data_IF_201128681254
#
_entry.id   IF_201128681254
#
_cell.length_a   1.000
_cell.length_b   1.000
_cell.length_c   1.000
_cell.angle_alpha   90.00
_cell.angle_beta   90.00
_cell.angle_gamma   90.00
#
_symmetry.space_group_name_H-M   'P 1'
#
loop_
_entity.id
_entity.type
_entity.pdbx_description
1 polymer ?
#
# COMPACT_ATOMS: atom_id res chain seq x y z
N UNK A 1 -24.02 71.09 4.39
CA UNK A 1 -24.50 69.94 3.58
C UNK A 1 -23.31 68.90 3.46
N UNK A 2 -22.74 67.62 4.13
CA UNK A 2 -23.48 66.19 3.97
C UNK A 2 -23.08 66.32 2.61
N UNK A 3 -21.29 65.08 2.25
CA UNK A 3 -22.00 63.16 1.98
C UNK A 3 -20.26 62.81 2.76
N UNK A 4 -20.23 62.29 3.63
CA UNK A 4 -19.08 61.05 3.39
C UNK A 4 -19.56 60.00 2.49
N UNK A 5 -18.06 59.58 2.13
CA UNK A 5 -18.18 57.84 1.58
C UNK A 5 -16.92 57.63 1.52
N UNK A 6 -16.81 56.53 2.85
CA UNK A 6 -15.65 55.67 3.10
C UNK A 6 -15.49 54.28 1.81
N UNK A 7 -15.20 54.12 1.00
CA UNK A 7 -15.49 52.80 0.30
C UNK A 7 -13.96 51.96 -0.02
N UNK A 8 -13.78 51.24 1.23
CA UNK A 8 -12.93 50.16 1.01
C UNK A 8 -13.17 48.88 0.15
N UNK A 9 -12.64 48.59 -1.29
CA UNK A 9 -12.89 47.92 -1.56
C UNK A 9 -12.13 46.34 -1.04
N UNK A 10 -12.46 45.13 -0.33
CA UNK A 10 -12.10 44.11 -0.10
C UNK A 10 -12.16 43.50 -1.09
N UNK A 11 -11.04 43.31 -1.19
CA UNK A 11 -10.88 42.10 -2.53
C UNK A 11 -10.76 40.61 -1.93
N UNK A 12 -11.97 39.70 -2.37
CA UNK A 12 -12.11 38.38 -1.84
C UNK A 12 -10.99 37.54 -2.45
N UNK A 13 -9.80 37.52 -1.97
CA UNK A 13 -9.36 36.35 -2.32
C UNK A 13 -9.78 35.16 -2.23
N UNK A 14 -10.34 34.25 -3.93
CA UNK A 14 -10.32 32.93 -3.32
C UNK A 14 -9.00 31.91 -3.58
N UNK A 15 -8.94 31.24 -2.42
CA UNK A 15 -7.88 30.25 -1.96
C UNK A 15 -8.22 29.23 -2.31
N UNK A 16 -7.61 29.05 -3.39
CA UNK A 16 -8.17 27.63 -4.18
C UNK A 16 -7.03 26.71 -3.24
N UNK A 17 -7.69 26.15 -2.38
CA UNK A 17 -6.71 24.64 -1.96
C UNK A 17 -6.50 23.71 -3.13
N UNK A 18 -5.37 23.59 -3.22
CA UNK A 18 -4.56 22.26 -4.45
C UNK A 18 -5.05 21.30 -3.27
N UNK A 19 -6.55 20.31 -4.14
CA UNK A 19 -6.49 18.90 -3.48
C UNK A 19 -4.95 18.17 -3.59
N UNK A 20 -4.30 17.87 -2.84
CA UNK A 20 -3.03 17.10 -3.01
C UNK A 20 -3.64 15.81 -3.09
N UNK A 21 -3.81 14.92 -4.42
CA UNK A 21 -4.17 14.18 -4.75
C UNK A 21 -3.26 12.73 -4.29
N UNK A 22 -3.20 12.23 -3.17
CA UNK A 22 -2.71 10.94 -2.28
C UNK A 22 -2.33 10.23 -3.83
N UNK A 23 -1.28 9.44 -3.77
CA UNK A 23 -0.52 8.91 -4.99
C UNK A 23 -1.13 7.40 -4.59
N UNK A 24 -2.07 6.53 -5.70
CA UNK A 24 -2.40 5.12 -5.14
C UNK A 24 -1.48 4.57 -4.26
N UNK A 25 -1.12 3.54 -3.22
CA UNK A 25 0.15 2.67 -2.99
C UNK A 25 -0.67 1.55 -3.25
N UNK A 26 0.64 1.06 -4.01
CA UNK A 26 0.48 -0.07 -4.26
C UNK A 26 1.40 -1.20 -3.61
N UNK A 27 1.04 -2.28 -2.86
CA UNK A 27 1.15 -2.91 -1.94
C UNK A 27 2.47 -4.21 -3.22
N UNK A 28 3.28 -4.26 -3.44
CA UNK A 28 4.37 -5.83 -3.96
C UNK A 28 4.27 -6.47 -2.96
N UNK A 29 3.71 -8.17 -3.33
CA UNK A 29 3.18 -8.95 -2.41
C UNK A 29 4.26 -10.52 -3.39
N UNK A 30 4.88 -10.86 -2.96
CA UNK A 30 5.73 -12.08 -3.52
C UNK A 30 4.89 -13.74 -2.48
N UNK A 31 4.34 -14.41 -3.62
CA UNK A 31 4.48 -15.71 -3.46
C UNK A 31 5.41 -16.65 -4.01
N UNK A 32 5.73 -17.95 -3.52
CA UNK A 32 6.48 -18.89 -3.82
C UNK A 32 5.45 -19.40 -4.95
N UNK A 33 4.18 -19.80 -4.72
CA UNK A 33 3.24 -20.65 -5.68
C UNK A 33 2.72 -20.20 -7.00
N UNK A 34 2.49 -20.60 -7.57
CA UNK A 34 1.57 -20.03 -9.24
C UNK A 34 0.28 -19.76 -8.45
N UNK A 35 0.08 -18.79 -9.68
CA UNK A 35 -1.42 -18.18 -9.47
C UNK A 35 -2.07 -19.41 -9.81
N UNK A 36 -3.75 -19.19 -9.15
CA UNK A 36 -4.50 -20.07 -8.56
C UNK A 36 -4.48 -21.20 -7.67
N UNK A 37 -3.16 -20.86 -7.20
CA UNK A 37 -2.86 -21.63 -5.91
C UNK A 37 -3.57 -21.15 -4.72
N UNK A 38 -4.24 -21.49 -3.32
CA UNK A 38 -5.17 -20.94 -2.33
C UNK A 38 -4.75 -19.73 -1.87
N UNK A 39 -3.51 -19.99 -1.71
CA UNK A 39 -1.90 -18.45 -0.79
C UNK A 39 -2.66 -17.48 -2.21
N UNK A 40 -1.96 -17.28 -3.70
CA UNK A 40 -1.82 -17.12 -4.51
C UNK A 40 -3.67 -16.10 -4.40
N UNK A 41 -4.80 -16.92 -4.45
CA UNK A 41 -6.03 -16.67 -4.58
C UNK A 41 -6.19 -15.67 -3.43
N UNK A 42 -5.70 -15.78 -2.48
CA UNK A 42 -6.29 -15.01 -1.00
C UNK A 42 -5.86 -14.10 -1.02
N UNK A 43 -3.97 -13.59 -1.34
CA UNK A 43 -3.73 -12.64 -1.72
C UNK A 43 -4.77 -11.66 -2.93
N UNK A 44 -4.90 -12.42 -3.76
CA UNK A 44 -5.75 -11.36 -5.21
C UNK A 44 -7.02 -10.96 -4.31
N UNK A 45 -7.55 -11.87 -3.37
CA UNK A 45 -9.18 -11.14 -2.92
C UNK A 45 -8.71 -10.41 -1.92
N UNK A 46 -7.75 -10.54 -1.43
CA UNK A 46 -7.09 -9.00 -0.14
C UNK A 46 -6.64 -7.88 -0.93
N UNK A 47 -6.46 -8.01 -2.50
CA UNK A 47 -6.14 -7.01 -3.34
C UNK A 47 -7.37 -6.26 -3.65
N UNK A 48 -8.15 -7.12 -4.05
CA UNK A 48 -9.77 -6.76 -4.52
C UNK A 48 -10.87 -6.26 -3.35
N UNK A 49 -10.01 -6.73 -2.02
CA UNK A 49 -10.94 -6.01 -1.04
C UNK A 49 -10.65 -4.55 -0.69
N UNK A 50 -8.96 -4.63 -0.48
CA UNK A 50 -8.16 -3.13 -0.15
C UNK A 50 -8.32 -1.93 -1.34
N UNK A 51 -8.86 -2.64 -2.50
CA UNK A 51 -9.09 -1.42 -3.41
C UNK A 51 -10.50 -0.88 -3.57
N UNK A 52 -11.43 -1.95 -2.88
CA UNK A 52 -12.88 -1.49 -2.56
C UNK A 52 -12.74 -0.45 -1.40
N UNK A 53 -12.25 -1.51 -0.42
CA UNK A 53 -12.33 -0.66 0.48
C UNK A 53 -11.37 0.77 1.15
N UNK A 54 -10.73 0.93 0.51
CA UNK A 54 -10.06 2.17 0.00
C UNK A 54 -10.31 3.10 -1.31
N UNK A 55 -11.62 2.95 -1.90
CA UNK A 55 -11.74 3.54 -3.12
C UNK A 55 -10.75 3.72 -4.25
N UNK A 56 -9.81 2.64 -4.28
CA UNK A 56 -8.37 2.69 -4.97
C UNK A 56 -7.06 3.39 -4.45
N UNK A 57 -7.51 3.63 -3.37
CA UNK A 57 -5.94 4.11 -2.58
C UNK A 57 -4.96 3.48 -2.71
N UNK A 58 -5.75 2.08 -2.37
CA UNK A 58 -4.60 0.75 -1.88
C UNK A 58 -4.96 -0.38 -3.51
N UNK A 59 -4.07 -0.84 -3.62
CA UNK A 59 -4.16 -2.10 -4.06
C UNK A 59 -2.92 -3.20 -4.17
N UNK A 60 -2.71 -4.35 -4.62
CA UNK A 60 -1.49 -5.44 -4.35
C UNK A 60 -1.05 -6.05 -5.69
N UNK A 61 -0.01 -5.59 -6.02
CA UNK A 61 0.54 -6.52 -7.16
C UNK A 61 1.32 -7.79 -6.64
N UNK A 62 0.90 -8.88 -7.07
CA UNK A 62 1.75 -10.30 -6.67
C UNK A 62 2.56 -10.80 -7.54
N UNK A 63 3.58 -10.80 -7.14
CA UNK A 63 4.90 -11.55 -7.63
C UNK A 63 5.18 -13.11 -7.64
N UNK A 64 4.08 -14.22 -8.12
CA UNK A 64 3.63 -15.44 -8.08
C UNK A 64 5.20 -16.00 -8.60
N UNK A 65 5.55 -17.39 -8.04
CA UNK A 65 6.02 -18.39 -8.34
C UNK A 65 7.57 -18.19 -9.12
N UNK A 66 7.85 -17.65 -7.87
CA UNK A 66 9.05 -17.90 -7.38
C UNK A 66 9.99 -16.48 -7.84
N UNK A 67 9.12 -15.72 -8.74
CA UNK A 67 9.43 -14.25 -9.32
C UNK A 67 10.72 -13.37 -8.92
N UNK A 68 10.55 -13.19 -7.40
CA UNK A 68 11.38 -12.48 -6.59
C UNK A 68 12.50 -13.76 -5.58
N UNK A 69 12.28 -14.44 -5.72
CA UNK A 69 12.97 -15.89 -5.35
C UNK A 69 12.75 -16.69 -4.37
N UNK A 70 13.06 -17.31 -3.23
CA UNK A 70 12.24 -18.17 -2.47
C UNK A 70 11.62 -17.50 -1.41
N UNK A 71 10.90 -18.03 -0.12
CA UNK A 71 10.60 -17.88 0.79
C UNK A 71 11.18 -16.72 1.49
N UNK A 72 12.79 -16.88 2.06
CA UNK A 72 13.68 -16.78 2.89
C UNK A 72 13.98 -15.43 2.15
N UNK A 73 14.77 -15.68 0.73
CA UNK A 73 15.05 -13.90 0.18
C UNK A 73 13.70 -13.04 -0.27
N UNK A 74 12.64 -13.15 -0.28
CA UNK A 74 11.26 -12.40 -0.50
C UNK A 74 11.32 -12.01 1.01
N UNK A 75 11.37 -12.58 2.07
CA UNK A 75 11.03 -12.22 3.47
C UNK A 75 12.27 -11.16 3.78
N UNK A 76 13.49 -11.55 3.02
CA UNK A 76 14.83 -10.76 3.20
C UNK A 76 14.44 -9.05 3.13
N UNK A 77 13.93 -9.34 1.79
CA UNK A 77 13.62 -8.00 0.83
C UNK A 77 12.69 -6.92 2.04
N UNK A 78 11.66 -8.00 2.48
CA UNK A 78 10.74 -7.37 3.01
C UNK A 78 11.30 -6.16 4.51
N UNK A 79 12.14 -7.14 4.91
CA UNK A 79 13.19 -6.88 6.02
C UNK A 79 14.00 -5.26 5.66
N UNK A 80 14.06 -5.54 4.64
CA UNK A 80 15.11 -4.53 3.99
C UNK A 80 14.22 -2.98 3.34
N UNK A 81 13.02 -3.40 3.73
CA UNK A 81 12.05 -2.42 2.66
C UNK A 81 12.11 -2.53 1.26
N UNK A 82 12.73 -3.24 0.55
CA UNK A 82 12.55 -3.57 -0.67
C UNK A 82 11.45 -4.27 -1.45
N UNK A 83 10.06 -4.90 -0.63
CA UNK A 83 9.60 -5.39 -0.90
C UNK A 83 8.26 -5.26 0.42
N UNK A 84 6.37 -4.88 0.38
CA UNK A 84 6.32 -3.91 1.14
C UNK A 84 5.41 -5.65 2.10
N UNK A 85 5.35 -6.80 1.57
CA UNK A 85 4.44 -7.92 1.70
C UNK A 85 5.45 -9.20 1.12
N UNK A 86 5.49 -10.35 1.70
CA UNK A 86 5.27 -11.26 1.33
C UNK A 86 4.48 -12.75 2.36
N UNK A 87 4.38 -13.35 1.54
CA UNK A 87 3.79 -14.71 1.99
C UNK A 87 4.60 -15.79 2.27
N UNK A 88 4.65 -16.39 3.48
CA UNK A 88 5.86 -17.37 4.01
C UNK A 88 5.31 -18.15 5.14
N UNK A 89 5.85 -19.61 4.86
CA UNK A 89 5.74 -20.41 5.59
C UNK A 89 6.52 -20.09 6.69
N UNK A 90 5.82 -20.55 8.08
CA UNK A 90 6.11 -19.96 9.37
C UNK A 90 7.49 -20.66 9.71
N UNK A 91 8.04 -21.93 9.12
CA UNK A 91 9.33 -22.44 9.20
C UNK A 91 10.39 -21.19 8.41
N UNK A 92 10.17 -20.25 7.79
CA UNK A 92 11.17 -19.62 7.61
C UNK A 92 11.59 -18.17 8.39
N UNK A 93 10.11 -17.85 9.46
CA UNK A 93 10.28 -17.02 10.48
C UNK A 93 11.48 -17.28 11.45
N UNK A 94 11.15 -18.88 12.13
CA UNK A 94 11.74 -19.12 12.99
C UNK A 94 13.01 -18.93 13.24
N UNK A 95 13.78 -18.84 12.25
CA UNK A 95 15.62 -18.52 12.90
C UNK A 95 15.47 -16.73 12.79
N UNK A 96 14.26 -15.74 12.87
CA UNK A 96 14.51 -14.83 12.73
C UNK A 96 13.65 -13.71 14.62
N UNK A 97 12.37 -15.01 14.55
CA UNK A 97 11.54 -14.46 15.77
C UNK A 97 11.60 -15.32 16.46
N UNK A 98 12.14 -15.60 17.87
CA UNK A 98 12.44 -16.93 18.58
C UNK A 98 10.75 -17.58 19.13
N UNK A 99 10.14 -16.66 19.13
CA UNK A 99 9.09 -17.33 19.61
C UNK A 99 8.50 -18.47 18.31
N UNK A 100 8.53 -18.42 17.50
CA UNK A 100 8.49 -19.43 16.22
C UNK A 100 9.44 -20.82 16.11
N UNK A 101 10.02 -20.82 16.90
CA UNK A 101 10.82 -21.51 17.39
C UNK A 101 10.74 -23.22 18.04
N UNK A 102 9.26 -23.02 18.17
CA UNK A 102 8.63 -23.77 19.25
C UNK A 102 8.47 -25.68 18.35
#
# INVERSE_FOLDING_TARGET
MRLALQGTVAAVAVTFAAATSAEALVIKSSDVHAMGYPTTDAIAAMGECLEEKTNGDMSIEIFHSMQLGGEKEALEQVQLGALEMTRVSVGVVGPIVDDFNA
#
